data_IF_014394169729
#
_entry.id   IF_014394169729
#
_cell.length_a   1.000
_cell.length_b   1.000
_cell.length_c   1.000
_cell.angle_alpha   90.00
_cell.angle_beta   90.00
_cell.angle_gamma   90.00
#
_symmetry.space_group_name_H-M   'P 1'
#
loop_
_entity.id
_entity.type
_entity.pdbx_description
1 polymer ?
#
# COMPACT_ATOMS: atom_id res chain seq x y z
N UNK A 1 23.72 -57.31 8.12
CA UNK A 1 23.06 -56.64 9.27
C UNK A 1 21.89 -55.51 8.02
N UNK A 2 20.78 -56.75 7.77
CA UNK A 2 19.57 -56.50 8.78
C UNK A 2 18.95 -55.72 9.42
N UNK A 3 18.28 -54.92 9.52
CA UNK A 3 17.51 -54.26 10.44
C UNK A 3 17.03 -52.68 9.86
N UNK A 4 15.92 -52.15 9.16
CA UNK A 4 14.53 -52.23 9.16
C UNK A 4 14.17 -51.16 10.21
N UNK A 5 13.01 -50.93 9.74
CA UNK A 5 11.91 -49.80 10.02
C UNK A 5 11.35 -49.74 11.28
N UNK A 6 11.44 -47.83 11.42
CA UNK A 6 9.99 -47.59 11.90
C UNK A 6 9.63 -46.02 11.95
N UNK A 7 8.25 -45.95 11.13
CA UNK A 7 7.91 -44.79 11.28
C UNK A 7 6.87 -45.20 12.26
N UNK A 8 6.87 -43.51 13.15
CA UNK A 8 5.62 -42.84 13.79
C UNK A 8 4.70 -41.73 13.15
N UNK A 9 3.53 -42.37 12.94
CA UNK A 9 2.31 -41.42 13.10
C UNK A 9 1.96 -41.44 14.24
N UNK A 10 1.43 -40.69 14.74
CA UNK A 10 0.42 -40.53 15.77
C UNK A 10 -0.59 -38.88 15.16
N UNK A 11 -1.73 -39.08 14.70
CA UNK A 11 -2.66 -38.36 14.51
C UNK A 11 -3.84 -38.53 16.03
N UNK A 12 -4.77 -37.27 16.18
CA UNK A 12 -5.64 -37.29 16.59
C UNK A 12 -5.65 -35.72 17.54
N UNK A 13 -6.85 -34.82 17.43
CA UNK A 13 -8.32 -34.89 16.95
C UNK A 13 -9.07 -33.86 17.96
N UNK A 14 -9.55 -32.71 16.89
CA UNK A 14 -10.57 -32.19 17.39
C UNK A 14 -11.24 -31.45 18.88
N UNK A 15 -11.74 -30.79 18.36
CA UNK A 15 -12.85 -30.13 19.67
C UNK A 15 -12.12 -28.47 20.16
N UNK A 16 -12.59 -27.28 20.31
CA UNK A 16 -13.97 -26.73 20.28
C UNK A 16 -14.64 -25.14 20.67
N UNK A 17 -15.50 -24.63 19.67
CA UNK A 17 -16.77 -23.85 20.07
C UNK A 17 -16.01 -22.36 20.47
N UNK A 18 -16.41 -20.91 19.41
CA UNK A 18 -17.07 -19.94 19.30
C UNK A 18 -17.11 -19.84 20.93
N UNK A 19 -17.24 -18.39 21.17
CA UNK A 19 -18.72 -17.45 21.61
C UNK A 19 -18.42 -16.06 20.99
N UNK A 20 -19.56 -15.39 20.72
CA UNK A 20 -19.66 -13.98 20.09
C UNK A 20 -20.69 -13.85 21.54
N UNK A 21 -20.22 -12.15 22.40
CA UNK A 21 -20.79 -11.77 23.16
C UNK A 21 -20.87 -10.36 22.44
N UNK A 22 -22.41 -9.88 22.29
CA UNK A 22 -23.07 -8.71 21.86
C UNK A 22 -23.27 -8.06 22.79
N UNK A 23 -23.09 -6.92 23.27
CA UNK A 23 -23.94 -5.93 24.33
C UNK A 23 -25.02 -4.59 23.78
N UNK A 24 -25.63 -4.79 23.87
CA UNK A 24 -26.46 -3.77 23.85
C UNK A 24 -26.78 -2.81 25.05
N UNK A 25 -26.68 -1.85 24.81
CA UNK A 25 -26.40 -0.12 25.62
C UNK A 25 -28.06 0.25 25.44
N UNK A 26 -28.99 0.47 26.16
CA UNK A 26 -30.22 1.09 26.49
C UNK A 26 -29.84 2.38 26.27
N UNK A 27 -30.55 3.74 26.17
CA UNK A 27 -30.73 4.48 25.94
C UNK A 27 -32.40 4.72 26.70
N UNK A 28 -32.08 5.67 27.86
CA UNK A 28 -33.47 6.21 28.73
C UNK A 28 -33.03 7.83 28.61
N UNK A 29 -34.50 8.26 28.06
CA UNK A 29 -34.42 9.55 27.73
C UNK A 29 -36.48 10.23 28.81
N UNK A 30 -35.75 11.51 28.90
CA UNK A 30 -37.04 12.13 30.45
C UNK A 30 -36.41 13.76 30.64
N UNK A 31 -37.85 14.15 30.22
CA UNK A 31 -37.87 15.59 30.12
C UNK A 31 -38.80 16.32 30.79
N UNK A 32 -38.77 17.53 31.21
CA UNK A 32 -39.44 18.45 31.81
C UNK A 32 -39.51 19.26 32.76
N UNK A 33 -40.10 20.51 33.23
CA UNK A 33 -40.54 21.56 33.81
C UNK A 33 -39.81 22.64 34.46
N UNK A 34 -40.49 23.93 33.52
CA UNK A 34 -39.99 25.14 33.78
C UNK A 34 -41.26 25.76 34.41
N UNK A 35 -41.25 26.83 35.50
CA UNK A 35 -42.50 28.30 35.61
C UNK A 35 -41.78 28.48 36.39
N UNK A 36 -42.61 30.34 36.67
CA UNK A 36 -41.71 31.42 36.72
C UNK A 36 -41.83 32.18 38.41
N UNK A 37 -41.00 33.04 38.54
CA UNK A 37 -41.14 33.92 40.07
C UNK A 37 -41.90 35.06 40.12
N UNK A 38 -42.40 36.44 40.85
CA UNK A 38 -40.95 37.24 41.36
C UNK A 38 -41.06 37.20 42.80
N UNK A 39 -40.19 38.66 43.18
CA UNK A 39 -39.88 38.96 44.50
C UNK A 39 -40.74 40.50 44.54
N UNK A 40 -40.74 40.95 46.02
CA UNK A 40 -39.28 42.61 46.10
C UNK A 40 -39.74 42.32 47.82
N UNK A 41 -38.36 43.68 47.70
CA UNK A 41 -37.85 44.33 48.65
C UNK A 41 -38.05 44.48 50.07
N UNK A 42 -36.84 44.59 50.55
CA UNK A 42 -35.52 45.11 51.87
C UNK A 42 -36.83 45.75 52.70
N UNK A 43 -35.93 46.69 54.25
CA UNK A 43 -34.88 47.47 54.22
C UNK A 43 -33.43 46.92 55.64
N UNK A 44 -32.64 47.45 55.74
CA UNK A 44 -31.60 48.04 56.45
C UNK A 44 -31.38 47.66 57.92
N UNK A 45 -30.13 47.37 58.25
CA UNK A 45 -29.25 48.05 59.07
C UNK A 45 -27.68 47.09 59.02
N UNK A 46 -26.98 48.50 58.89
CA UNK A 46 -25.77 48.28 59.18
C UNK A 46 -24.82 48.64 60.65
N UNK A 47 -23.71 48.28 60.93
CA UNK A 47 -22.04 48.34 60.30
C UNK A 47 -21.59 47.27 61.16
N UNK A 48 -20.41 47.38 61.07
CA UNK A 48 -18.96 47.33 59.41
C UNK A 48 -18.15 46.12 60.17
N UNK A 49 -17.12 46.16 58.75
CA UNK A 49 -15.89 45.72 58.46
C UNK A 49 -15.39 44.05 59.36
N UNK A 50 -14.94 43.31 57.94
CA UNK A 50 -13.99 42.73 58.11
C UNK A 50 -13.35 42.39 56.64
N UNK A 51 -12.63 42.83 55.90
CA UNK A 51 -12.44 42.42 54.40
C UNK A 51 -11.54 41.15 54.58
N UNK A 52 -12.35 39.65 54.16
CA UNK A 52 -11.90 38.46 53.68
C UNK A 52 -10.88 38.89 51.86
N UNK A 53 -9.70 38.58 51.98
CA UNK A 53 -9.47 38.55 50.06
C UNK A 53 -9.74 37.34 49.38
N UNK A 54 -9.95 37.53 48.34
CA UNK A 54 -10.85 36.59 47.20
C UNK A 54 -10.34 35.16 47.10
N UNK A 55 -10.74 34.22 47.56
CA UNK A 55 -10.59 33.05 46.02
C UNK A 55 -10.64 33.09 45.07
N UNK A 56 -9.36 33.21 43.80
CA UNK A 56 -9.98 33.01 42.49
C UNK A 56 -8.98 31.31 42.07
N UNK A 57 -10.25 30.12 41.71
CA UNK A 57 -9.73 29.60 40.86
C UNK A 57 -9.77 29.76 39.66
N UNK A 58 -8.39 29.16 38.58
CA UNK A 58 -7.85 29.38 37.05
C UNK A 58 -6.19 28.22 36.97
N UNK A 59 -6.86 26.85 36.75
CA UNK A 59 -6.35 26.10 36.06
C UNK A 59 -6.04 26.58 34.46
N UNK A 60 -5.49 27.72 34.24
CA UNK A 60 -5.01 27.77 32.76
C UNK A 60 -3.61 28.10 32.47
N UNK A 61 -3.05 26.53 31.73
CA UNK A 61 -1.30 26.84 30.94
C UNK A 61 0.11 27.65 32.10
N UNK A 62 -0.07 25.93 32.54
CA UNK A 62 1.26 26.15 33.34
C UNK A 62 1.98 26.14 32.24
N UNK A 63 2.54 26.97 31.37
CA UNK A 63 4.26 26.93 30.82
C UNK A 63 5.18 26.93 32.28
N UNK A 64 5.66 25.72 32.38
CA UNK A 64 7.07 25.63 33.23
C UNK A 64 7.39 27.05 33.90
N UNK A 65 6.88 28.03 34.53
CA UNK A 65 7.47 29.16 35.29
C UNK A 65 8.41 28.83 36.40
N UNK A 66 9.89 29.23 36.30
CA UNK A 66 10.60 28.82 37.27
C UNK A 66 9.89 29.89 38.84
N UNK A 67 10.26 29.06 39.62
CA UNK A 67 9.83 30.08 41.14
C UNK A 67 11.08 30.15 41.78
N UNK A 68 11.40 30.92 42.28
CA UNK A 68 12.22 31.33 43.27
C UNK A 68 11.85 31.46 44.86
N UNK A 69 11.84 30.43 45.34
CA UNK A 69 10.74 29.95 46.68
C UNK A 69 11.98 30.35 47.54
N UNK A 70 11.88 31.15 48.79
CA UNK A 70 13.10 31.26 49.94
C UNK A 70 12.98 30.75 50.72
N UNK A 71 13.27 29.69 50.99
CA UNK A 71 13.02 28.51 52.06
C UNK A 71 13.64 28.38 53.34
N UNK A 72 13.82 29.25 54.54
CA UNK A 72 14.28 28.95 55.90
C UNK A 72 14.91 28.19 56.51
N UNK A 73 16.03 27.74 56.52
CA UNK A 73 16.59 26.66 56.74
C UNK A 73 15.98 25.68 57.76
N UNK A 74 15.55 26.18 58.92
CA UNK A 74 14.66 25.36 59.48
C UNK A 74 13.33 24.63 59.20
N UNK A 75 12.80 25.43 57.78
CA UNK A 75 11.48 24.67 57.53
C UNK A 75 12.33 23.42 56.54
N UNK A 76 13.28 23.76 55.64
CA UNK A 76 14.04 22.71 54.26
C UNK A 76 13.48 21.42 54.95
N UNK A 77 13.57 20.62 56.22
CA UNK A 77 13.54 19.25 56.34
C UNK A 77 11.85 18.94 56.18
N UNK A 78 11.27 20.07 57.00
CA UNK A 78 9.68 19.47 56.71
C UNK A 78 8.78 19.42 55.61
N UNK A 79 9.59 20.38 54.26
CA UNK A 79 8.98 20.72 53.03
C UNK A 79 9.65 19.09 51.94
N UNK A 80 10.83 18.91 52.67
CA UNK A 80 11.00 17.79 52.08
C UNK A 80 10.69 16.36 52.38
N UNK A 81 10.15 16.36 53.39
CA UNK A 81 9.71 15.60 53.74
C UNK A 81 8.14 14.98 53.43
N UNK A 82 7.27 16.25 53.10
CA UNK A 82 5.31 16.02 52.83
C UNK A 82 5.74 15.76 51.19
N UNK A 83 6.66 16.17 51.08
CA UNK A 83 6.21 16.16 48.88
C UNK A 83 7.12 14.59 48.41
N UNK A 84 7.80 13.98 49.18
CA UNK A 84 8.00 12.75 48.73
C UNK A 84 8.84 12.16 47.45
N UNK A 85 9.85 12.43 47.86
CA UNK A 85 11.15 12.19 46.82
C UNK A 85 11.59 13.12 45.95
N UNK A 86 11.97 14.13 46.70
CA UNK A 86 12.74 15.24 45.53
C UNK A 86 14.02 14.67 45.97
N UNK A 87 15.03 15.17 44.55
CA UNK A 87 16.36 14.93 44.74
C UNK A 87 16.90 16.20 45.17
N UNK A 88 17.89 16.83 46.08
CA UNK A 88 18.45 18.07 45.59
C UNK A 88 19.33 18.18 44.96
N UNK A 89 19.28 18.61 43.31
CA UNK A 89 19.87 18.90 42.38
C UNK A 89 20.73 20.37 42.53
N UNK A 90 22.18 20.55 42.49
CA UNK A 90 22.72 22.03 42.36
C UNK A 90 21.72 22.56 41.17
N UNK A 91 21.80 24.31 41.28
CA UNK A 91 20.83 24.77 40.05
C UNK A 91 21.20 25.02 38.95
N UNK A 92 23.30 24.88 39.12
CA UNK A 92 23.59 24.82 37.42
C UNK A 92 23.23 23.09 37.09
N UNK A 93 22.91 22.10 37.89
CA UNK A 93 23.37 20.55 37.16
C UNK A 93 21.61 20.69 37.30
N UNK A 94 21.06 21.31 37.42
CA UNK A 94 18.72 21.22 36.93
C UNK A 94 19.30 22.44 35.83
N UNK A 95 19.85 23.21 35.54
CA UNK A 95 20.27 24.40 34.11
C UNK A 95 20.69 23.30 32.96
N UNK A 96 21.68 22.65 33.16
CA UNK A 96 22.62 21.72 33.04
C UNK A 96 21.50 20.54 31.89
N UNK A 97 21.21 19.88 32.68
CA UNK A 97 20.16 18.44 32.75
C UNK A 97 18.71 18.90 32.08
N UNK A 98 18.08 20.25 32.04
CA UNK A 98 16.99 21.19 31.78
C UNK A 98 17.53 21.53 29.92
N UNK A 99 18.42 21.90 29.84
CA UNK A 99 18.92 22.30 28.70
C UNK A 99 19.37 21.29 27.37
N UNK A 100 20.23 20.41 28.37
CA UNK A 100 20.08 19.06 27.79
C UNK A 100 18.69 18.17 26.94
N UNK A 101 17.79 18.65 27.92
CA UNK A 101 16.32 17.66 27.73
C UNK A 101 15.97 18.98 27.16
N UNK A 102 15.88 19.88 26.23
CA UNK A 102 15.07 20.89 25.70
C UNK A 102 16.23 21.05 24.52
N UNK A 103 17.03 20.61 24.42
CA UNK A 103 18.24 20.71 23.11
C UNK A 103 17.74 18.98 22.46
N UNK A 104 17.28 17.57 23.19
CA UNK A 104 16.94 16.43 22.91
C UNK A 104 15.27 16.81 22.56
N UNK A 105 14.30 17.55 22.97
CA UNK A 105 13.07 18.12 22.63
C UNK A 105 13.38 18.58 21.32
N UNK A 106 14.34 19.82 21.12
CA UNK A 106 14.14 20.80 19.64
C UNK A 106 14.76 19.51 18.77
N UNK A 107 15.37 18.46 19.05
CA UNK A 107 15.69 18.11 17.80
C UNK A 107 14.94 17.19 17.79
N UNK A 108 13.97 16.43 18.63
CA UNK A 108 13.08 15.74 18.45
C UNK A 108 11.64 16.33 17.69
N UNK A 109 11.64 17.88 17.77
CA UNK A 109 10.15 18.35 17.01
C UNK A 109 10.85 18.87 16.14
N UNK A 110 12.17 18.87 15.69
CA UNK A 110 12.37 18.50 13.83
C UNK A 110 12.01 17.66 13.36
N UNK A 111 10.49 17.92 12.86
CA UNK A 111 9.47 17.14 12.41
C UNK A 111 10.03 15.89 11.08
N UNK A 112 10.31 14.59 11.25
CA UNK A 112 10.36 13.99 10.00
C UNK A 112 9.48 13.77 9.04
N UNK A 113 9.71 13.73 7.99
CA UNK A 113 8.82 13.54 7.22
C UNK A 113 7.99 12.20 7.34
N UNK A 114 6.61 12.90 7.46
CA UNK A 114 5.91 11.40 7.57
C UNK A 114 5.76 9.96 6.68
N UNK A 115 6.54 10.28 5.31
CA UNK A 115 6.86 9.02 5.05
C UNK A 115 8.81 9.10 5.24
N UNK A 116 9.07 8.05 4.13
CA UNK A 116 10.82 7.96 4.49
C UNK A 116 11.31 8.61 3.32
N UNK A 117 10.31 7.72 1.94
CA UNK A 117 10.88 8.28 0.51
C UNK A 117 9.27 7.65 0.20
N UNK A 118 9.03 8.32 -1.14
CA UNK A 118 8.52 8.50 -1.81
C UNK A 118 8.47 8.11 -3.62
N UNK A 119 7.71 7.56 -4.49
CA UNK A 119 7.90 7.30 -6.04
C UNK A 119 6.69 8.44 -6.28
N UNK A 120 8.09 9.43 -7.13
CA UNK A 120 7.46 10.37 -8.13
C UNK A 120 6.89 10.10 -9.84
N UNK A 121 7.47 9.21 -10.26
CA UNK A 121 6.97 8.80 -11.80
C UNK A 121 7.64 7.52 -11.93
N UNK A 122 6.88 6.68 -12.71
CA UNK A 122 6.68 5.14 -13.29
C UNK A 122 6.85 5.33 -14.50
N UNK A 123 7.81 4.70 -15.29
CA UNK A 123 7.58 4.59 -16.94
C UNK A 123 8.23 3.37 -16.52
N UNK A 124 6.80 2.21 -17.19
CA UNK A 124 6.80 0.75 -18.06
C UNK A 124 6.94 0.94 -18.85
N UNK A 125 7.56 -0.37 -19.31
CA UNK A 125 7.88 -0.83 -20.46
C UNK A 125 7.09 -2.46 -20.44
N UNK A 126 6.21 -2.94 -20.61
CA UNK A 126 5.76 -4.44 -21.24
C UNK A 126 5.91 -4.98 -22.78
N UNK A 127 6.65 -6.11 -22.48
CA UNK A 127 6.45 -7.06 -23.88
C UNK A 127 6.24 -8.16 -22.93
N UNK A 128 5.31 -8.67 -24.20
CA UNK A 128 5.08 -9.89 -23.83
C UNK A 128 5.42 -11.06 -24.90
N UNK A 129 5.99 -12.26 -24.12
CA UNK A 129 6.69 -12.92 -24.25
C UNK A 129 6.65 -14.49 -24.19
N UNK A 130 5.58 -14.81 -25.05
CA UNK A 130 5.15 -16.86 -25.27
C UNK A 130 4.07 -16.98 -23.91
N UNK A 131 4.65 -16.92 -22.76
CA UNK A 131 3.84 -17.68 -21.36
C UNK A 131 3.89 -16.18 -20.55
N UNK A 132 5.03 -15.36 -20.48
CA UNK A 132 5.23 -14.58 -19.20
C UNK A 132 5.60 -13.14 -20.03
N UNK A 133 5.03 -11.88 -19.21
CA UNK A 133 4.89 -10.50 -19.61
C UNK A 133 6.21 -9.97 -18.75
N UNK A 134 7.77 -9.57 -19.50
CA UNK A 134 8.49 -9.21 -18.83
C UNK A 134 8.29 -8.09 -19.14
N UNK A 135 8.75 -6.89 -17.62
CA UNK A 135 8.15 -5.29 -18.16
C UNK A 135 9.93 -5.03 -17.01
N UNK A 136 10.19 -3.64 -18.12
CA UNK A 136 11.00 -3.42 -17.73
C UNK A 136 10.12 -1.17 -17.31
N UNK A 137 10.48 -1.39 -15.58
CA UNK A 137 9.77 -0.10 -15.43
C UNK A 137 11.44 0.94 -14.67
N UNK A 138 11.14 2.59 -14.91
CA UNK A 138 12.07 2.79 -14.49
C UNK A 138 10.98 3.77 -13.72
N UNK A 139 11.73 3.93 -12.49
CA UNK A 139 11.13 4.53 -11.16
C UNK A 139 11.89 6.45 -10.78
N UNK A 140 11.76 7.21 -10.19
CA UNK A 140 12.09 7.95 -9.92
C UNK A 140 11.44 8.04 -8.32
N UNK A 141 12.36 8.13 -7.47
CA UNK A 141 12.44 7.98 -5.95
C UNK A 141 12.95 9.22 -5.17
N UNK A 142 12.19 10.13 -4.40
CA UNK A 142 12.59 11.22 -3.76
C UNK A 142 12.83 10.12 -2.37
N UNK A 143 13.92 10.97 -1.63
CA UNK A 143 14.31 10.23 -0.39
C UNK A 143 14.01 11.40 0.67
N UNK A 144 13.37 11.23 1.49
CA UNK A 144 13.08 12.72 2.65
C UNK A 144 13.60 12.54 3.86
N UNK A 145 13.89 11.00 4.75
CA UNK A 145 13.98 10.88 5.84
C UNK A 145 15.57 10.56 5.76
N UNK A 146 16.18 11.14 6.47
CA UNK A 146 17.71 10.87 6.90
C UNK A 146 18.13 9.04 7.28
N UNK A 147 18.96 8.77 6.74
CA UNK A 147 18.92 7.21 7.58
C UNK A 147 18.13 6.59 6.57
N UNK A 148 17.73 5.15 7.20
CA UNK A 148 17.25 4.10 6.21
C UNK A 148 15.32 4.00 5.43
N UNK A 149 15.15 4.08 4.62
CA UNK A 149 13.87 4.24 4.29
C UNK A 149 13.25 2.49 3.57
N UNK A 150 11.96 2.23 3.56
CA UNK A 150 11.72 1.16 3.13
C UNK A 150 10.87 1.80 2.14
N UNK A 151 10.98 1.59 0.61
CA UNK A 151 10.06 1.92 -0.35
C UNK A 151 9.28 0.42 -1.21
N UNK A 152 7.85 0.13 -1.00
CA UNK A 152 6.74 -0.93 -1.27
C UNK A 152 6.38 -1.02 -3.14
N UNK A 153 7.89 -1.68 -3.29
CA UNK A 153 7.55 -1.99 -4.37
C UNK A 153 6.03 -2.69 -5.06
N UNK A 154 5.55 -3.63 -4.29
CA UNK A 154 4.36 -4.07 -4.37
C UNK A 154 3.67 -4.63 -5.49
N UNK A 155 4.93 -6.35 -5.61
CA UNK A 155 5.40 -6.90 -6.99
C UNK A 155 5.42 -8.10 -6.41
N UNK A 156 3.90 -8.64 -6.14
CA UNK A 156 3.66 -10.00 -5.41
C UNK A 156 3.53 -10.54 -6.65
N UNK A 157 4.27 -12.39 -6.47
CA UNK A 157 4.17 -13.00 -7.86
C UNK A 157 5.07 -12.54 -8.89
N UNK A 158 5.77 -11.45 -9.00
CA UNK A 158 6.59 -11.32 -9.70
C UNK A 158 8.44 -11.72 -9.58
N UNK A 159 8.77 -12.13 -10.62
CA UNK A 159 10.26 -12.48 -10.33
C UNK A 159 10.94 -11.52 -10.99
N UNK A 160 11.46 -10.97 -10.22
CA UNK A 160 12.19 -9.93 -10.36
C UNK A 160 13.65 -10.19 -10.82
N UNK A 161 14.35 -10.28 -12.31
CA UNK A 161 15.27 -10.33 -12.80
C UNK A 161 16.73 -9.60 -12.59
N UNK A 162 16.45 -8.15 -12.71
CA UNK A 162 17.56 -7.08 -12.29
C UNK A 162 16.49 -5.83 -11.58
N UNK A 163 17.70 -5.91 -11.05
CA UNK A 163 17.32 -4.25 -10.41
C UNK A 163 18.55 -3.49 -9.77
N UNK A 164 18.85 -2.37 -10.37
CA UNK A 164 19.93 -1.23 -10.24
C UNK A 164 19.11 0.40 -9.68
N UNK A 165 19.79 0.67 -8.56
CA UNK A 165 19.97 2.18 -7.96
C UNK A 165 20.89 2.66 -8.09
N UNK A 166 20.29 3.89 -8.99
CA UNK A 166 21.48 4.91 -9.86
C UNK A 166 22.97 3.82 -10.04
N UNK A 167 22.76 2.85 -11.52
CA UNK A 167 23.62 2.28 -12.06
C UNK A 167 24.33 1.10 -10.59
N UNK A 168 23.52 1.10 -9.74
CA UNK A 168 24.86 -0.10 -8.64
C UNK A 168 23.01 -0.97 -8.44
N UNK A 169 23.82 -2.02 -7.99
CA UNK A 169 22.58 -3.24 -7.48
C UNK A 169 22.00 -2.90 -6.46
N UNK A 170 20.18 -2.88 -6.52
CA UNK A 170 19.29 -2.37 -5.66
C UNK A 170 19.60 -3.34 -4.10
N UNK A 171 19.29 -2.79 -2.89
CA UNK A 171 18.73 -4.02 -2.11
C UNK A 171 17.31 -4.35 -1.90
N UNK A 172 16.58 -5.33 -2.64
CA UNK A 172 15.62 -5.72 -2.30
C UNK A 172 15.51 -6.89 -1.37
N UNK A 173 14.45 -6.20 -0.70
CA UNK A 173 13.53 -7.80 0.13
C UNK A 173 12.52 -8.09 -0.09
N UNK A 174 12.33 -9.37 0.04
CA UNK A 174 10.68 -9.89 -0.11
C UNK A 174 10.25 -9.54 1.23
N UNK A 175 8.77 -9.23 1.15
CA UNK A 175 8.37 -9.21 2.22
C UNK A 175 6.73 -9.81 1.67
N UNK A 176 6.87 -11.33 2.01
CA UNK A 176 5.96 -12.35 1.84
C UNK A 176 4.60 -12.34 1.01
N UNK A 177 3.83 -11.89 1.05
CA UNK A 177 2.46 -11.59 0.76
C UNK A 177 2.30 -10.14 0.17
N UNK A 178 2.86 -8.92 0.62
CA UNK A 178 2.90 -7.87 0.05
C UNK A 178 3.99 -7.75 -1.16
N UNK A 179 5.15 -8.83 -1.96
CA UNK A 179 5.94 -8.75 -2.37
C UNK A 179 7.52 -8.39 -2.11
N UNK A 180 7.49 -7.11 -2.94
CA UNK A 180 9.49 -6.66 -2.60
C UNK A 180 9.16 -5.33 -2.01
N UNK A 181 10.37 -5.14 -0.76
CA UNK A 181 10.46 -3.58 -0.85
C UNK A 181 11.65 -3.17 -1.19
N UNK A 182 12.30 -2.21 -1.54
CA UNK A 182 13.67 -1.20 -1.86
C UNK A 182 14.08 -1.02 -0.50
N UNK A 183 15.41 -1.14 -0.33
CA UNK A 183 16.20 -0.64 1.28
C UNK A 183 17.11 0.76 0.60
N UNK A 184 16.68 1.49 1.00
CA UNK A 184 17.05 2.85 0.69
C UNK A 184 18.03 3.57 2.01
N UNK A 185 19.29 4.08 1.48
CA UNK A 185 19.97 4.42 2.87
C UNK A 185 20.65 5.99 2.62
N UNK A 186 20.13 6.85 3.05
CA UNK A 186 20.39 8.36 2.54
C UNK A 186 20.95 9.35 3.36
N UNK A 187 22.41 9.64 3.56
CA UNK A 187 23.29 10.74 4.38
C UNK A 187 22.68 11.90 3.87
N UNK A 188 22.54 12.95 5.25
CA UNK A 188 22.06 13.87 5.14
C UNK A 188 20.78 14.35 5.13
N UNK A 189 20.15 15.72 5.41
CA UNK A 189 19.31 16.14 5.46
C UNK A 189 18.01 16.59 4.51
N UNK A 190 18.66 17.01 3.17
CA UNK A 190 17.98 17.14 2.40
C UNK A 190 17.26 16.16 1.35
N UNK A 191 16.28 16.56 0.64
CA UNK A 191 15.49 15.33 -0.36
C UNK A 191 16.51 15.07 -1.14
N UNK A 192 16.89 13.72 -1.89
CA UNK A 192 17.87 13.06 -2.63
C UNK A 192 17.10 12.25 -3.96
N UNK A 193 16.57 12.85 -4.90
CA UNK A 193 16.21 12.03 -5.94
C UNK A 193 17.26 11.02 -6.80
N UNK A 194 16.44 9.62 -6.76
CA UNK A 194 17.76 8.48 -6.88
C UNK A 194 16.40 7.97 -8.05
N UNK A 195 16.79 7.22 -9.27
CA UNK A 195 16.50 6.72 -10.38
C UNK A 195 16.75 4.96 -10.29
N UNK A 196 15.50 4.32 -9.99
CA UNK A 196 15.57 2.73 -10.11
C UNK A 196 14.78 1.79 -11.36
N UNK A 197 16.03 1.35 -11.63
CA UNK A 197 15.43 0.54 -13.05
C UNK A 197 15.34 -0.67 -12.41
N UNK A 198 14.23 -1.63 -12.73
CA UNK A 198 14.08 -2.74 -12.42
C UNK A 198 13.35 -3.68 -13.58
N UNK A 199 13.72 -4.61 -13.69
CA UNK A 199 13.35 -6.09 -14.77
C UNK A 199 12.82 -6.65 -14.19
N UNK A 200 11.60 -7.45 -14.00
CA UNK A 200 10.82 -8.66 -13.82
C UNK A 200 9.92 -9.01 -14.75
N UNK A 201 9.19 -10.43 -14.50
CA UNK A 201 8.82 -11.10 -14.76
C UNK A 201 7.15 -11.51 -14.09
N UNK A 202 5.96 -11.57 -14.61
CA UNK A 202 4.78 -12.09 -14.27
C UNK A 202 4.33 -13.26 -15.82
N UNK A 203 3.78 -14.12 -14.92
CA UNK A 203 3.29 -15.65 -15.83
C UNK A 203 1.96 -14.72 -16.29
N UNK A 204 1.44 -15.20 -17.42
CA UNK A 204 0.51 -14.61 -18.30
C UNK A 204 -0.80 -15.67 -17.86
N UNK A 205 -2.07 -15.36 -17.74
CA UNK A 205 -3.21 -16.56 -17.41
C UNK A 205 -3.82 -16.42 -18.99
N UNK A 206 -3.68 -17.17 -19.67
CA UNK A 206 -4.48 -17.75 -20.60
C UNK A 206 -6.00 -18.50 -20.46
N UNK A 207 -6.66 -17.87 -21.26
CA UNK A 207 -8.44 -18.88 -21.02
C UNK A 207 -8.69 -18.70 -22.65
N UNK A 208 -9.62 -19.57 -22.99
CA UNK A 208 -10.17 -19.50 -24.81
C UNK A 208 -10.60 -17.87 -24.84
N UNK A 209 -9.85 -17.61 -25.88
CA UNK A 209 -10.15 -16.21 -26.46
C UNK A 209 -9.92 -15.25 -25.99
N UNK A 210 -8.81 -15.45 -24.54
CA UNK A 210 -8.35 -14.19 -23.77
C UNK A 210 -7.31 -14.55 -23.37
N UNK A 211 -5.82 -14.09 -23.59
CA UNK A 211 -4.76 -13.99 -22.85
C UNK A 211 -4.68 -12.17 -21.61
N UNK A 212 -4.54 -12.73 -20.43
CA UNK A 212 -4.49 -11.18 -19.69
C UNK A 212 -3.21 -11.47 -18.61
N UNK A 213 -2.70 -10.52 -18.00
CA UNK A 213 -1.57 -9.78 -16.60
C UNK A 213 -2.15 -9.25 -15.85
N UNK A 214 -2.15 -9.67 -14.25
CA UNK A 214 -2.74 -8.74 -13.63
C UNK A 214 -1.57 -8.12 -12.61
N UNK A 215 -0.85 -7.17 -12.87
CA UNK A 215 0.11 -6.84 -11.95
C UNK A 215 -0.33 -5.78 -11.22
N UNK A 216 -0.04 -6.14 -10.03
CA UNK A 216 0.22 -5.06 -8.59
C UNK A 216 1.54 -4.44 -8.78
N UNK A 217 1.12 -3.33 -9.56
CA UNK A 217 2.82 -2.46 -9.67
C UNK A 217 2.97 -1.56 -7.92
N UNK A 218 4.24 -1.03 -8.11
CA UNK A 218 4.41 0.49 -7.53
C UNK A 218 3.38 1.42 -7.70
N UNK A 219 2.99 2.39 -6.68
CA UNK A 219 2.48 3.63 -6.87
C UNK A 219 2.96 4.54 -6.88
N UNK A 220 2.32 5.61 -7.90
CA UNK A 220 3.15 6.87 -7.81
C UNK A 220 2.04 7.64 -8.76
N UNK A 221 1.80 8.67 -8.30
CA UNK A 221 0.97 9.76 -8.93
C UNK A 221 0.85 10.12 -10.54
N UNK A 222 2.03 9.71 -11.16
CA UNK A 222 2.09 9.57 -12.67
C UNK A 222 3.18 8.12 -13.10
N UNK A 223 2.00 7.36 -13.69
CA UNK A 223 2.62 6.17 -13.87
C UNK A 223 1.75 5.75 -15.27
N UNK A 224 3.17 5.55 -16.07
CA UNK A 224 3.13 5.29 -17.82
C UNK A 224 3.43 3.52 -17.56
N UNK A 225 2.28 3.32 -18.70
CA UNK A 225 2.37 2.19 -19.32
C UNK A 225 2.66 1.76 -20.89
N UNK A 226 3.81 1.38 -21.18
CA UNK A 226 3.73 1.24 -22.87
C UNK A 226 4.00 -0.37 -23.31
N UNK A 227 2.89 -0.93 -23.25
CA UNK A 227 2.46 -2.28 -23.80
C UNK A 227 2.78 -2.78 -25.14
N UNK A 228 4.26 -4.24 -24.95
CA UNK A 228 4.48 -4.69 -27.04
C UNK A 228 3.92 -5.61 -27.06
N UNK A 229 3.22 -6.15 -27.71
CA UNK A 229 2.21 -7.31 -28.35
C UNK A 229 3.00 -8.29 -29.38
N UNK A 230 3.70 -8.87 -29.86
CA UNK A 230 4.25 -9.46 -30.76
C UNK A 230 3.63 -10.48 -32.10
N UNK A 231 2.36 -9.51 -31.88
CA UNK A 231 1.01 -9.94 -32.48
C UNK A 231 0.50 -8.76 -32.91
N UNK A 232 0.65 -8.55 -35.13
CA UNK A 232 -0.35 -7.17 -35.26
C UNK A 232 -1.83 -7.12 -35.31
N UNK A 233 -1.96 -5.91 -34.84
CA UNK A 233 -3.68 -5.66 -34.72
C UNK A 233 -4.43 -6.37 -33.77
N UNK A 234 -3.54 -6.71 -32.78
CA UNK A 234 -4.54 -7.13 -31.52
C UNK A 234 -5.43 -6.06 -30.83
N UNK A 235 -6.28 -6.21 -30.19
CA UNK A 235 -6.82 -5.23 -29.38
C UNK A 235 -6.78 -5.50 -27.92
N UNK A 236 -5.82 -4.57 -27.52
CA UNK A 236 -5.42 -4.78 -26.32
C UNK A 236 -5.88 -3.44 -25.31
N UNK A 237 -7.03 -4.06 -24.03
CA UNK A 237 -7.67 -3.75 -22.98
C UNK A 237 -6.69 -3.33 -21.77
N UNK A 238 -6.40 -2.00 -21.50
CA UNK A 238 -6.03 -1.71 -20.67
C UNK A 238 -6.79 -1.42 -19.49
N UNK A 239 -6.79 -1.85 -18.35
CA UNK A 239 -7.27 -1.49 -17.12
C UNK A 239 -6.20 -0.96 -15.82
N UNK A 240 -6.92 -0.16 -15.15
CA UNK A 240 -7.60 1.12 -15.79
C UNK A 240 -6.80 2.01 -16.48
N UNK A 241 -7.73 2.97 -17.05
CA UNK A 241 -7.29 3.82 -18.09
C UNK A 241 -7.62 4.85 -17.74
N UNK A 242 -6.92 6.08 -17.52
CA UNK A 242 -6.63 7.60 -17.45
C UNK A 242 -6.83 8.11 -18.64
N UNK A 243 -6.25 7.97 -19.15
CA UNK A 243 -5.84 8.57 -20.90
C UNK A 243 -5.37 7.70 -21.41
N UNK A 244 -5.23 7.38 -22.69
CA UNK A 244 -4.79 6.60 -23.87
C UNK A 244 -4.86 7.63 -24.87
N UNK A 245 -3.71 8.12 -25.01
CA UNK A 245 -3.54 8.85 -26.40
C UNK A 245 -3.14 7.54 -27.68
N UNK A 246 -3.77 7.77 -28.19
CA UNK A 246 -4.36 6.44 -29.29
C UNK A 246 -2.82 6.04 -30.18
N UNK A 247 -2.38 4.59 -30.11
CA UNK A 247 -1.01 4.56 -30.82
C UNK A 247 -0.72 5.34 -32.11
N UNK A 248 0.25 6.62 -32.03
CA UNK A 248 0.48 6.63 -32.83
C UNK A 248 1.73 5.41 -33.83
N UNK A 249 1.36 4.93 -35.08
CA UNK A 249 2.58 4.06 -35.36
C UNK A 249 3.85 4.70 -35.28
N UNK A 250 5.19 4.16 -35.10
CA UNK A 250 6.54 4.91 -35.19
C UNK A 250 6.40 5.24 -36.13
N UNK A 251 7.47 6.25 -36.08
CA UNK A 251 7.25 6.93 -37.36
C UNK A 251 8.65 6.26 -38.55
N UNK A 252 7.87 5.78 -39.80
CA UNK A 252 8.66 4.81 -40.47
C UNK A 252 9.78 5.38 -40.48
N UNK A 253 10.81 4.84 -39.98
CA UNK A 253 12.33 4.65 -40.53
C UNK A 253 12.18 4.58 -41.80
N UNK A 254 13.04 5.87 -42.43
CA UNK A 254 13.23 6.07 -44.09
C UNK A 254 14.63 4.90 -44.11
N UNK A 255 14.27 3.99 -44.80
CA UNK A 255 15.51 3.22 -45.42
C UNK A 255 15.63 4.29 -46.47
N UNK A 256 16.97 4.02 -47.63
CA UNK A 256 17.01 5.08 -48.17
C UNK A 256 16.93 4.93 -50.12
N UNK A 257 15.89 3.66 -49.74
CA UNK A 257 15.84 3.11 -51.16
C UNK A 257 14.05 3.46 -51.10
N UNK A 258 13.30 3.64 -52.01
CA UNK A 258 12.09 3.34 -51.74
C UNK A 258 10.84 2.12 -52.13
N UNK A 259 11.19 1.34 -51.03
CA UNK A 259 10.47 0.37 -50.63
C UNK A 259 9.55 1.16 -49.91
N UNK A 260 8.25 0.34 -49.79
CA UNK A 260 6.63 0.27 -49.15
C UNK A 260 7.33 -0.04 -47.37
N UNK A 261 6.79 0.94 -46.68
CA UNK A 261 6.69 0.73 -45.20
C UNK A 261 6.25 -0.91 -44.97
N UNK A 262 7.50 -1.29 -44.20
CA UNK A 262 6.65 -2.77 -43.63
C UNK A 262 5.22 -2.76 -42.65
N UNK A 263 4.47 -3.44 -42.59
CA UNK A 263 3.49 -3.36 -41.98
C UNK A 263 4.02 -3.99 -40.47
N UNK A 264 3.24 -2.89 -39.58
CA UNK A 264 3.69 -2.90 -38.24
C UNK A 264 3.70 -4.69 -37.47
N UNK A 265 5.00 -5.15 -37.28
CA UNK A 265 4.75 -6.78 -36.38
C UNK A 265 4.39 -6.76 -35.27
N UNK A 266 4.53 -5.21 -34.57
CA UNK A 266 3.69 -5.01 -33.34
C UNK A 266 2.83 -4.33 -32.95
N UNK A 267 2.12 -5.07 -32.02
CA UNK A 267 0.95 -4.21 -31.56
C UNK A 267 1.49 -3.10 -30.30
N UNK A 268 2.00 -1.81 -30.29
CA UNK A 268 2.03 -0.87 -29.08
C UNK A 268 0.97 -0.31 -28.37
N UNK A 269 0.79 -0.50 -27.18
CA UNK A 269 -0.13 0.36 -26.56
C UNK A 269 0.42 1.52 -25.55
N UNK A 270 0.08 2.67 -25.55
CA UNK A 270 0.67 3.59 -24.44
C UNK A 270 -0.42 4.22 -24.01
N UNK A 271 -0.31 3.93 -22.46
CA UNK A 271 -1.41 4.61 -21.56
C UNK A 271 -1.62 5.17 -20.02
N UNK A 272 -1.74 5.78 -20.06
CA UNK A 272 -1.81 6.52 -18.69
C UNK A 272 -2.62 6.02 -17.31
N UNK A 273 -1.85 4.89 -16.33
CA UNK A 273 -3.13 4.16 -15.19
C UNK A 273 -3.02 5.12 -14.25
N UNK A 274 -2.40 6.32 -13.62
CA UNK A 274 -2.50 6.97 -12.27
C UNK A 274 -2.06 5.89 -11.23
N UNK A 275 -2.26 6.46 -9.96
CA UNK A 275 -2.12 5.78 -8.91
C UNK A 275 -2.36 4.01 -8.88
N UNK A 276 -3.25 3.61 -9.96
CA UNK A 276 -4.02 2.48 -9.89
C UNK A 276 -3.12 1.34 -9.09
N UNK A 277 -3.51 0.46 -7.86
CA UNK A 277 -2.66 -0.24 -7.13
C UNK A 277 -2.74 -1.41 -8.12
N UNK A 278 -3.49 -2.10 -9.21
CA UNK A 278 -3.51 -2.83 -9.95
C UNK A 278 -3.96 -2.69 -11.32
N UNK A 279 -2.63 -3.30 -12.15
CA UNK A 279 -2.84 -2.74 -13.67
C UNK A 279 -3.41 -4.31 -14.40
N UNK A 280 -4.08 -4.18 -15.19
CA UNK A 280 -4.73 -5.30 -15.74
C UNK A 280 -4.63 -5.22 -16.71
N UNK A 281 -3.81 -5.86 -18.07
CA UNK A 281 -3.45 -6.14 -19.57
C UNK A 281 -4.27 -7.37 -20.19
N UNK A 282 -5.16 -7.22 -21.10
CA UNK A 282 -6.12 -8.07 -21.70
C UNK A 282 -6.10 -7.99 -22.85
N UNK A 283 -5.98 -8.94 -24.21
CA UNK A 283 -5.64 -8.95 -25.00
C UNK A 283 -6.25 -10.47 -25.83
N UNK A 284 -6.75 -10.46 -26.93
CA UNK A 284 -7.26 -11.68 -27.40
C UNK A 284 -6.35 -12.04 -28.48
N UNK A 285 -5.60 -13.53 -28.49
CA UNK A 285 -4.61 -13.99 -29.12
C UNK A 285 -4.95 -14.48 -30.45
N UNK A 286 -4.25 -13.73 -31.61
CA UNK A 286 -4.51 -14.34 -32.95
C UNK A 286 -5.02 -16.14 -32.99
N UNK A 287 -3.38 -16.28 -32.96
CA UNK A 287 -3.04 -17.98 -33.25
C UNK A 287 -3.53 -19.15 -32.02
N UNK A 288 -4.64 -18.28 -30.94
CA UNK A 288 -5.23 -19.57 -30.32
C UNK A 288 -6.63 -20.43 -30.47
N UNK A 289 -7.31 -19.46 -31.73
CA UNK A 289 -7.87 -20.09 -32.47
C UNK A 289 -7.05 -21.01 -33.14
N UNK A 290 -7.55 -22.56 -32.53
CA UNK A 290 -7.05 -23.77 -33.67
C UNK A 290 -5.69 -23.93 -33.61
N UNK A 291 -4.75 -24.13 -32.62
CA UNK A 291 -3.54 -24.39 -32.66
C UNK A 291 -3.71 -25.43 -31.47
N UNK A 292 -3.95 -26.70 -31.49
CA UNK A 292 -3.47 -27.86 -30.65
C UNK A 292 -5.02 -28.77 -30.38
N UNK A 293 -6.69 -28.10 -30.93
CA UNK A 293 -7.31 -28.71 -30.64
C UNK A 293 -7.19 -29.97 -32.27
N UNK A 294 -6.91 -31.44 -32.17
CA UNK A 294 -7.16 -31.88 -32.77
C UNK A 294 -8.76 -31.85 -33.27
N UNK A 295 -8.91 -31.85 -34.59
CA UNK A 295 -9.99 -31.65 -35.21
C UNK A 295 -11.04 -32.97 -34.88
N UNK A 296 -11.57 -32.96 -33.79
CA UNK A 296 -12.73 -33.64 -33.79
C UNK A 296 -14.04 -33.46 -34.63
N UNK A 297 -13.74 -34.47 -35.48
CA UNK A 297 -14.94 -34.62 -36.92
C UNK A 297 -15.92 -35.33 -35.52
N UNK A 298 -16.73 -34.88 -35.37
CA UNK A 298 -18.07 -36.05 -34.67
C UNK A 298 -19.17 -36.33 -35.64
N UNK A 299 -19.42 -36.97 -36.54
CA UNK A 299 -20.52 -37.42 -37.38
C UNK A 299 -21.23 -38.34 -36.72
N UNK A 300 -22.41 -37.64 -36.59
CA UNK A 300 -23.55 -39.14 -35.95
C UNK A 300 -24.22 -39.30 -37.54
N UNK A 301 -24.36 -40.28 -37.41
CA UNK A 301 -24.99 -41.24 -38.40
C UNK A 301 -25.98 -41.78 -37.99
N UNK A 302 -27.65 -41.83 -38.33
CA UNK A 302 -28.56 -42.93 -37.83
C UNK A 302 -29.35 -43.48 -38.72
N UNK A 303 -28.50 -45.01 -38.78
CA UNK A 303 -29.74 -46.28 -39.49
C UNK A 303 -30.37 -46.41 -38.85
N UNK A 304 -31.47 -46.54 -39.68
CA UNK A 304 -32.78 -46.87 -39.41
C UNK A 304 -32.99 -48.75 -40.12
N UNK A 305 -32.90 -49.87 -39.73
CA UNK A 305 -33.55 -50.77 -40.83
C UNK A 305 -35.22 -51.59 -40.08
N UNK A 306 -35.96 -51.35 -41.22
CA UNK A 306 -37.32 -52.24 -41.14
C UNK A 306 -37.17 -53.30 -41.67
N UNK A 307 -37.36 -54.23 -41.40
CA UNK A 307 -37.31 -55.65 -41.53
C UNK A 307 -38.80 -56.45 -41.41
N UNK A 308 -39.79 -56.68 -42.79
CA UNK A 308 -40.94 -57.26 -43.26
C UNK A 308 -40.67 -58.77 -43.13
N UNK A 309 -41.72 -59.30 -43.76
CA UNK A 309 -41.72 -60.16 -44.56
C UNK A 309 -40.83 -60.40 -45.77
N UNK A 310 -39.85 -61.19 -46.25
CA UNK A 310 -39.38 -61.25 -47.41
C UNK A 310 -38.44 -59.44 -48.13
N UNK A 311 -38.29 -58.36 -47.02
CA UNK A 311 -37.85 -57.29 -47.43
C UNK A 311 -37.20 -56.76 -46.29
N UNK A 312 -36.39 -56.14 -46.17
CA UNK A 312 -35.00 -55.21 -45.52
C UNK A 312 -35.42 -53.97 -46.18
N UNK A 313 -35.62 -52.87 -45.35
CA UNK A 313 -35.35 -51.22 -45.80
C UNK A 313 -34.91 -50.36 -44.60
N UNK A 314 -33.61 -50.45 -45.90
CA UNK A 314 -32.45 -49.57 -44.51
C UNK A 314 -32.43 -47.87 -45.05
N UNK A 315 -32.72 -47.19 -44.22
CA UNK A 315 -32.31 -45.08 -44.16
C UNK A 315 -31.76 -44.97 -43.64
N UNK A 316 -30.98 -43.73 -43.81
CA UNK A 316 -29.69 -43.27 -43.44
C UNK A 316 -29.92 -42.05 -43.18
N UNK A 317 -29.63 -41.03 -42.20
CA UNK A 317 -29.59 -39.63 -42.24
C UNK A 317 -28.59 -39.35 -41.08
#
# INVERSE_FOLDING_TARGET
MIGDRCRLRCALGACSASLLAVVIVMVECGLAGEGPGPAPASPSSAPPAAVKPPDNPEATDRGLREQSIYIPYEKLRKTFEKEGRGVFLPYEKFRELWQAAQDIQKRAAEAKPPVGALITEIDNEAVVAKDVVRVKAVMKIEVLAEGWSEVPLRLPDAAITEATLAGQPARIVAAGDAGYKLLLEKKGKKPEQMELVIQYAKAIVKAPGQNSVAIQAPQAPVNRWRVRIPEPGVKVNLQPVIAAPEAAPPPPEKKPDGAAAPKPEETVVTAFVGAAPTVRIEWTPKAEGATGLEALVSVQTESQVTIGEGVARTRVQ
#
